data_IF_054435552885
#
_entry.id   IF_054435552885
#
_cell.length_a   1.000
_cell.length_b   1.000
_cell.length_c   1.000
_cell.angle_alpha   90.00
_cell.angle_beta   90.00
_cell.angle_gamma   90.00
#
_symmetry.space_group_name_H-M   'P 1'
#
loop_
_entity.id
_entity.type
_entity.pdbx_description
1 polymer ?
#
# COMPACT_ATOMS: atom_id res chain seq x y z
N UNK A 1 19.72 6.41 -10.37
CA UNK A 1 19.79 4.73 -10.16
C UNK A 1 19.98 4.24 -11.57
N UNK A 2 21.07 3.01 -11.76
CA UNK A 2 21.22 2.50 -13.05
C UNK A 2 20.18 1.24 -13.24
N UNK A 3 19.63 1.65 -14.49
CA UNK A 3 18.76 0.31 -14.70
C UNK A 3 19.20 -0.82 -15.70
N UNK A 4 19.45 -2.20 -15.39
CA UNK A 4 19.26 -3.07 -16.25
C UNK A 4 18.10 -3.72 -17.18
N UNK A 5 18.14 -4.01 -18.00
CA UNK A 5 17.81 -5.13 -19.01
C UNK A 5 17.40 -6.09 -18.62
N UNK A 6 16.45 -6.65 -18.76
CA UNK A 6 15.88 -8.44 -18.63
C UNK A 6 14.92 -8.72 -19.33
N UNK A 7 14.68 -9.72 -19.99
CA UNK A 7 14.03 -10.47 -21.00
C UNK A 7 12.87 -11.52 -19.87
N UNK A 8 12.14 -11.10 -20.18
CA UNK A 8 11.22 -12.09 -19.50
C UNK A 8 10.11 -13.04 -20.14
N UNK A 9 9.38 -13.82 -20.24
CA UNK A 9 8.76 -14.61 -20.85
C UNK A 9 6.92 -14.19 -20.27
N UNK A 10 5.83 -13.38 -20.63
CA UNK A 10 5.19 -13.21 -20.14
C UNK A 10 3.80 -13.52 -21.40
N UNK A 11 2.63 -14.05 -20.63
CA UNK A 11 1.46 -14.18 -21.12
C UNK A 11 0.64 -13.22 -22.27
N UNK A 12 0.49 -13.33 -23.60
CA UNK A 12 0.35 -12.23 -24.25
C UNK A 12 -0.94 -11.30 -24.03
N UNK A 13 -2.00 -12.12 -23.73
CA UNK A 13 -3.28 -11.22 -23.28
C UNK A 13 -3.00 -10.40 -21.69
N UNK A 14 -1.67 -10.99 -20.93
CA UNK A 14 -1.69 -10.31 -19.83
C UNK A 14 -0.52 -9.16 -19.95
N UNK A 15 -0.14 -8.78 -20.99
CA UNK A 15 0.77 -8.01 -22.16
C UNK A 15 -0.13 -6.55 -22.07
N UNK A 16 -1.30 -7.12 -23.24
CA UNK A 16 -2.22 -6.39 -24.13
C UNK A 16 -2.96 -5.66 -22.71
N UNK A 17 -3.33 -6.17 -22.03
CA UNK A 17 -4.01 -5.56 -20.65
C UNK A 17 -3.12 -4.60 -19.76
N UNK A 18 -1.96 -4.83 -19.66
CA UNK A 18 -0.70 -4.01 -18.85
C UNK A 18 -0.91 -3.13 -19.56
N UNK A 19 -0.65 -3.27 -20.93
CA UNK A 19 -0.10 -1.67 -22.12
C UNK A 19 -1.52 -0.74 -22.26
N UNK A 20 -2.53 -1.45 -22.10
CA UNK A 20 -3.38 -0.69 -22.16
C UNK A 20 -3.88 0.26 -20.57
N UNK A 21 -3.33 -0.37 -19.66
CA UNK A 21 -3.31 0.14 -18.15
C UNK A 21 -2.14 1.57 -18.40
N UNK A 22 -1.10 1.09 -18.80
CA UNK A 22 0.28 1.80 -18.49
C UNK A 22 0.28 2.94 -19.41
N UNK A 23 -0.89 3.06 -20.48
CA UNK A 23 -1.11 4.44 -21.33
C UNK A 23 -0.08 5.47 -21.19
N UNK A 24 0.31 6.55 -20.29
CA UNK A 24 1.69 7.20 -20.43
C UNK A 24 2.73 7.26 -19.93
N UNK A 25 2.58 6.26 -18.82
CA UNK A 25 3.83 6.40 -18.18
C UNK A 25 4.88 5.07 -18.55
N UNK A 26 4.27 4.41 -19.29
CA UNK A 26 4.32 3.46 -20.19
C UNK A 26 5.37 2.19 -19.47
N UNK A 27 5.60 1.09 -20.33
CA UNK A 27 5.22 -0.61 -19.55
C UNK A 27 6.58 -0.81 -18.44
N UNK A 28 7.81 -0.24 -19.22
CA UNK A 28 8.82 -0.35 -17.75
C UNK A 28 8.79 0.44 -16.60
N UNK A 29 7.81 1.72 -16.26
CA UNK A 29 7.64 2.20 -15.52
C UNK A 29 6.36 1.44 -14.51
N UNK A 30 5.61 0.97 -15.42
CA UNK A 30 4.14 -0.02 -14.56
C UNK A 30 4.84 -0.69 -13.99
N UNK A 31 5.81 -2.00 -14.80
CA UNK A 31 6.29 -3.20 -14.14
C UNK A 31 7.16 -2.72 -12.84
N UNK A 32 7.82 -1.71 -12.89
CA UNK A 32 8.40 -1.16 -12.02
C UNK A 32 8.17 -0.94 -10.82
N UNK A 33 6.96 -0.18 -10.44
CA UNK A 33 5.99 0.09 -9.91
C UNK A 33 5.13 -1.11 -9.29
N UNK A 34 4.84 -1.76 -10.43
CA UNK A 34 3.96 -3.57 -9.95
C UNK A 34 5.10 -4.40 -8.88
N UNK A 35 6.78 -4.26 -9.55
CA UNK A 35 7.58 -5.18 -9.04
C UNK A 35 7.63 -4.78 -7.58
N UNK A 36 7.88 -2.98 -7.14
CA UNK A 36 8.35 -2.77 -5.79
C UNK A 36 7.25 -2.83 -5.02
N UNK A 37 5.71 -3.23 -5.46
CA UNK A 37 4.45 -2.89 -4.54
C UNK A 37 4.11 -4.85 -4.36
N UNK A 38 4.85 -5.49 -4.99
CA UNK A 38 4.92 -6.83 -5.24
C UNK A 38 5.76 -7.18 -4.07
N UNK A 39 6.70 -6.75 -4.03
CA UNK A 39 8.23 -6.68 -2.69
C UNK A 39 7.86 -6.29 -1.39
N UNK A 40 7.17 -5.44 -1.64
CA UNK A 40 6.58 -4.99 -0.36
C UNK A 40 5.13 -5.33 0.56
N UNK A 41 4.64 -5.65 -0.09
CA UNK A 41 3.42 -7.26 -0.25
C UNK A 41 4.47 -8.37 0.40
N UNK A 42 5.32 -9.59 -0.49
CA UNK A 42 5.90 -10.46 -0.24
C UNK A 42 6.44 -10.08 1.47
N UNK A 43 7.44 -8.92 1.84
CA UNK A 43 7.81 -8.66 2.87
C UNK A 43 6.84 -8.59 4.30
N UNK A 44 5.56 -7.95 4.09
CA UNK A 44 4.50 -7.74 4.87
C UNK A 44 3.62 -9.29 5.00
N UNK A 45 4.05 -9.94 4.11
CA UNK A 45 3.49 -11.46 4.76
C UNK A 45 4.10 -12.20 5.28
N UNK A 46 5.53 -12.25 4.79
CA UNK A 46 6.54 -12.73 6.20
C UNK A 46 6.84 -12.35 7.19
N UNK A 47 6.18 -10.87 7.44
CA UNK A 47 6.18 -10.45 8.50
C UNK A 47 5.13 -11.36 9.73
N UNK A 48 3.78 -11.23 8.64
CA UNK A 48 2.76 -11.65 9.39
C UNK A 48 2.47 -12.92 9.72
N UNK A 49 3.36 -13.89 8.60
CA UNK A 49 3.87 -15.26 8.96
C UNK A 49 4.40 -15.43 10.29
N UNK A 50 5.55 -14.57 10.28
CA UNK A 50 5.84 -14.77 11.99
C UNK A 50 5.43 -14.19 13.01
N UNK A 51 4.65 -13.14 12.95
CA UNK A 51 3.71 -12.64 14.22
C UNK A 51 2.63 -13.97 14.65
N UNK A 52 2.49 -14.54 13.29
CA UNK A 52 1.21 -15.50 13.70
C UNK A 52 1.97 -17.08 13.96
N UNK A 53 3.29 -17.06 14.16
CA UNK A 53 3.97 -18.50 14.51
C UNK A 53 4.06 -17.91 15.80
N UNK A 54 4.31 -16.76 16.07
CA UNK A 54 4.32 -16.58 17.78
C UNK A 54 3.32 -16.13 18.66
N UNK A 55 2.57 -15.85 18.08
CA UNK A 55 0.92 -15.25 18.69
C UNK A 55 -0.43 -16.14 18.23
N UNK A 56 -0.02 -16.88 17.26
CA UNK A 56 -1.34 -17.70 16.56
C UNK A 56 -1.97 -16.79 15.19
N UNK A 57 -3.28 -17.21 15.10
CA UNK A 57 -4.00 -16.70 13.83
C UNK A 57 -4.69 -15.95 14.54
N UNK A 58 -5.34 -14.85 13.37
CA UNK A 58 -6.40 -13.73 14.14
C UNK A 58 -7.69 -13.84 13.81
N UNK A 59 -8.18 -13.98 15.42
CA UNK A 59 -9.58 -14.38 15.42
C UNK A 59 -10.19 -13.37 14.75
N UNK A 60 -11.23 -13.55 14.13
CA UNK A 60 -12.63 -13.02 13.79
C UNK A 60 -12.97 -12.06 14.63
N UNK A 61 -13.26 -12.01 16.30
CA UNK A 61 -13.54 -11.30 16.94
C UNK A 61 -12.18 -10.10 17.35
N UNK A 62 -11.09 -10.29 17.16
CA UNK A 62 -10.09 -9.72 17.63
C UNK A 62 -9.70 -9.26 16.23
N UNK A 63 -9.98 -9.10 15.29
CA UNK A 63 -10.16 -8.41 13.95
C UNK A 63 -11.39 -7.20 14.09
N UNK A 64 -12.22 -7.63 14.51
CA UNK A 64 -13.66 -6.70 14.93
C UNK A 64 -13.04 -5.78 15.85
N UNK A 65 -12.38 -6.48 16.50
CA UNK A 65 -12.47 -5.32 18.32
C UNK A 65 -10.91 -4.20 17.55
N UNK A 66 -10.23 -4.55 16.49
CA UNK A 66 -9.09 -3.85 15.93
C UNK A 66 -9.39 -2.44 15.05
N UNK A 67 -10.29 -3.35 14.10
CA UNK A 67 -11.18 -2.07 12.65
C UNK A 67 -12.11 -1.76 13.57
N UNK A 68 -12.83 -1.79 14.72
CA UNK A 68 -13.62 -0.99 15.58
C UNK A 68 -12.89 0.23 16.25
N UNK A 69 -11.66 -0.14 16.91
CA UNK A 69 -10.86 0.95 17.68
C UNK A 69 -9.79 1.83 16.48
N UNK A 70 -9.52 1.06 15.33
CA UNK A 70 -9.29 1.92 14.08
C UNK A 70 -10.19 3.41 13.62
N UNK A 71 -11.44 2.77 13.33
CA UNK A 71 -12.31 3.78 13.22
C UNK A 71 -12.31 4.88 14.23
N UNK A 72 -12.34 4.46 15.80
CA UNK A 72 -12.29 5.48 16.48
C UNK A 72 -11.36 6.29 16.18
N UNK A 73 -10.01 5.74 16.00
CA UNK A 73 -8.38 6.59 15.97
C UNK A 73 -8.53 7.55 14.91
N UNK A 74 -9.58 6.83 13.60
CA UNK A 74 -9.18 7.79 12.58
C UNK A 74 -10.75 8.97 12.93
N UNK A 75 -11.70 8.76 13.58
CA UNK A 75 -12.71 9.96 14.50
C UNK A 75 -12.12 10.71 14.79
N UNK A 76 -11.05 10.00 15.64
CA UNK A 76 -10.88 11.41 16.81
C UNK A 76 -9.34 12.28 15.75
N UNK A 77 -8.67 11.56 15.11
CA UNK A 77 -7.57 12.28 13.97
C UNK A 77 -8.23 13.26 13.45
N UNK A 78 -9.42 13.13 12.46
CA UNK A 78 -10.73 13.84 11.76
C UNK A 78 -10.90 15.60 12.56
N UNK A 79 -11.37 14.77 13.64
CA UNK A 79 -11.58 15.97 14.95
C UNK A 79 -10.75 16.65 15.29
N UNK A 80 -9.25 16.33 15.56
CA UNK A 80 -8.37 16.95 15.88
C UNK A 80 -7.76 17.89 14.65
N UNK A 81 -8.43 17.60 13.00
CA UNK A 81 -7.51 18.08 11.86
C UNK A 81 -8.66 18.97 11.94
N UNK A 82 -10.08 19.20 12.12
CA UNK A 82 -11.14 20.07 12.14
C UNK A 82 -11.24 21.04 13.36
N UNK A 83 -9.96 20.54 14.22
CA UNK A 83 -10.45 21.70 15.50
C UNK A 83 -8.75 22.28 15.37
N UNK A 84 -7.78 22.58 14.13
CA UNK A 84 -6.76 22.73 14.18
C UNK A 84 -6.48 24.51 13.63
N UNK A 85 -5.54 25.16 14.43
CA UNK A 85 -6.00 26.41 14.47
C UNK A 85 -6.01 27.00 13.15
N UNK A 86 -7.16 27.77 12.29
CA UNK A 86 -7.25 28.81 11.27
C UNK A 86 -6.66 30.08 11.67
N UNK A 87 -5.47 30.45 11.76
CA UNK A 87 -4.81 31.07 11.89
C UNK A 87 -2.87 31.19 12.04
N UNK A 88 -2.37 31.34 10.93
CA UNK A 88 -1.39 31.20 10.41
C UNK A 88 -0.51 31.95 9.19
N UNK A 89 -1.84 32.90 8.77
CA UNK A 89 -1.51 33.48 7.42
C UNK A 89 -1.99 35.03 7.66
N UNK A 90 -0.83 35.50 8.82
CA UNK A 90 -0.62 37.15 8.81
C UNK A 90 0.85 37.10 9.81
N UNK A 91 1.55 37.18 9.22
CA UNK A 91 3.06 38.14 9.30
C UNK A 91 3.70 38.80 8.24
N UNK A 92 3.57 39.81 7.68
CA UNK A 92 4.59 40.88 7.65
C UNK A 92 5.74 40.42 6.41
#
# INVERSE_FOLDING_TARGET
MATKKVTVTIPADLLDEIRADAAERGLSAYVAEALRFKRDRDRLLELVDWLQEEHGPVTEDERVAALDELEDLDAEHERRRASGPHNAGEAA
#
